data_IF_990189802881
#
_entry.id   IF_990189802881
#
_cell.length_a   1.000
_cell.length_b   1.000
_cell.length_c   1.000
_cell.angle_alpha   90.00
_cell.angle_beta   90.00
_cell.angle_gamma   90.00
#
_symmetry.space_group_name_H-M   'P 1'
#
loop_
_entity.id
_entity.type
_entity.pdbx_description
1 polymer ?
#
# COMPACT_ATOMS: atom_id res chain seq x y z
N UNK A 1 -22.47 18.94 22.14
CA UNK A 1 -23.19 17.71 21.37
C UNK A 1 -22.85 17.47 20.43
N UNK A 2 -21.45 15.97 20.35
CA UNK A 2 -20.85 15.61 19.24
C UNK A 2 -21.67 14.99 18.92
N UNK A 3 -22.15 14.76 17.30
CA UNK A 3 -22.33 14.05 16.75
C UNK A 3 -21.12 12.66 16.06
N UNK A 4 -21.36 11.65 17.29
CA UNK A 4 -20.53 10.80 16.42
C UNK A 4 -21.04 9.92 15.11
N UNK A 5 -20.38 10.32 14.34
CA UNK A 5 -20.37 9.99 13.00
C UNK A 5 -19.71 8.73 12.47
N UNK A 6 -20.88 7.08 12.67
CA UNK A 6 -20.52 5.89 12.38
C UNK A 6 -19.60 6.05 11.47
N UNK A 7 -18.58 5.20 11.53
CA UNK A 7 -17.28 4.49 10.59
C UNK A 7 -18.00 3.36 9.90
N UNK A 8 -18.53 4.46 8.54
CA UNK A 8 -18.74 3.47 7.37
C UNK A 8 -17.41 2.49 7.42
N UNK A 9 -17.18 1.29 7.58
CA UNK A 9 -16.52 0.42 7.10
C UNK A 9 -16.32 -0.42 5.66
N UNK A 10 -15.73 0.72 4.97
CA UNK A 10 -15.30 0.58 3.53
C UNK A 10 -14.69 -1.13 3.48
N UNK A 11 -15.43 -1.73 3.10
CA UNK A 11 -15.04 -3.81 3.07
C UNK A 11 -14.43 -3.55 1.97
N UNK A 12 -12.95 -2.32 1.50
CA UNK A 12 -12.30 -2.87 0.31
C UNK A 12 -11.50 -4.54 0.66
N UNK A 13 -12.70 -5.77 0.75
CA UNK A 13 -12.05 -6.91 -0.16
C UNK A 13 -11.55 -6.82 -1.21
N UNK A 14 -9.89 -7.49 -1.58
CA UNK A 14 -9.30 -7.78 -2.40
C UNK A 14 -9.23 -9.17 -2.29
N UNK A 15 -10.59 -10.21 -3.82
CA UNK A 15 -10.08 -10.99 -3.42
C UNK A 15 -8.99 -11.95 -3.76
N UNK A 16 -8.19 -12.12 -2.64
CA UNK A 16 -7.13 -12.91 -2.80
C UNK A 16 -6.88 -14.51 -3.55
N UNK A 17 -6.75 -15.03 -4.51
CA UNK A 17 -6.35 -16.58 -5.24
C UNK A 17 -6.57 -17.13 -3.41
N UNK A 18 -7.35 -17.77 -3.72
CA UNK A 18 -7.57 -19.18 -2.67
C UNK A 18 -6.27 -19.79 -3.12
N UNK A 19 -5.18 -19.85 -2.43
CA UNK A 19 -4.10 -20.84 -2.01
C UNK A 19 -4.58 -21.92 -1.53
N UNK A 20 -4.85 -22.66 -2.77
CA UNK A 20 -5.31 -24.63 -2.67
C UNK A 20 -4.97 -25.41 -2.02
N UNK A 21 -6.11 -25.66 -1.09
CA UNK A 21 -6.10 -27.10 -0.39
C UNK A 21 -7.22 -27.78 -1.48
N UNK A 22 -7.10 -29.68 -1.54
CA UNK A 22 -7.84 -29.95 -2.28
C UNK A 22 -8.53 -29.83 -3.45
N UNK A 23 -7.14 -30.71 -4.38
CA UNK A 23 -7.57 -31.50 -5.60
C UNK A 23 -8.21 -32.54 -5.39
N UNK A 24 -9.53 -33.27 -5.87
CA UNK A 24 -9.30 -33.53 -7.44
C UNK A 24 -10.30 -33.35 -8.35
N UNK A 25 -10.53 -33.06 -9.81
CA UNK A 25 -11.34 -33.71 -10.48
C UNK A 25 -12.82 -32.94 -10.55
N UNK A 26 -13.19 -32.29 -11.07
CA UNK A 26 -13.92 -32.21 -12.78
C UNK A 26 -13.30 -31.60 -13.55
N UNK A 27 -13.21 -31.68 -15.02
CA UNK A 27 -13.14 -31.02 -16.05
C UNK A 27 -14.32 -30.26 -16.30
N UNK A 28 -14.36 -29.20 -16.48
CA UNK A 28 -14.74 -28.16 -17.08
C UNK A 28 -14.63 -27.20 -17.84
N UNK A 29 -14.70 -27.32 -19.44
CA UNK A 29 -13.89 -26.55 -20.52
C UNK A 29 -14.17 -24.72 -19.93
N UNK A 30 -12.92 -24.24 -20.26
CA UNK A 30 -12.82 -22.53 -19.80
C UNK A 30 -13.19 -22.28 -21.24
N UNK A 31 -13.98 -21.04 -21.62
CA UNK A 31 -14.47 -20.46 -22.32
C UNK A 31 -13.25 -19.17 -23.12
N UNK A 32 -12.44 -18.66 -24.48
CA UNK A 32 -11.91 -17.68 -24.79
C UNK A 32 -12.50 -16.79 -24.48
N UNK A 33 -11.94 -16.37 -23.37
CA UNK A 33 -12.12 -14.42 -23.18
C UNK A 33 -11.41 -14.01 -23.91
N UNK A 34 -11.50 -12.91 -24.76
CA UNK A 34 -10.86 -11.39 -25.83
C UNK A 34 -9.75 -11.07 -24.86
N UNK A 35 -8.68 -10.95 -25.63
CA UNK A 35 -7.64 -9.78 -25.17
C UNK A 35 -8.78 -8.26 -25.06
N UNK A 36 -8.41 -7.76 -23.89
CA UNK A 36 -8.54 -6.31 -23.73
C UNK A 36 -6.64 -6.26 -23.28
N UNK A 37 -6.20 -5.77 -24.43
CA UNK A 37 -4.89 -4.77 -24.32
C UNK A 37 -4.87 -3.53 -23.89
N UNK A 38 -4.71 -3.61 -22.40
CA UNK A 38 -3.87 -2.46 -21.66
C UNK A 38 -2.44 -2.37 -21.58
N UNK A 39 -1.65 -2.56 -22.01
CA UNK A 39 0.01 -2.34 -21.99
C UNK A 39 -0.08 -1.15 -21.59
N UNK A 40 -0.47 -0.39 -20.61
CA UNK A 40 0.73 0.93 -19.54
C UNK A 40 1.41 -0.10 -19.18
N UNK A 41 2.86 0.03 -20.01
CA UNK A 41 4.28 -0.13 -19.88
C UNK A 41 4.62 1.01 -19.09
N UNK A 42 4.87 0.75 -17.59
CA UNK A 42 5.68 1.78 -16.60
C UNK A 42 6.37 0.73 -16.05
N UNK A 43 7.73 0.32 -16.99
CA UNK A 43 8.88 -0.11 -17.18
C UNK A 43 9.57 0.75 -16.72
N UNK A 44 9.02 1.03 -15.45
CA UNK A 44 10.46 1.60 -14.90
C UNK A 44 11.75 1.02 -14.07
N UNK A 45 12.36 1.08 -14.57
CA UNK A 45 13.87 -0.38 -14.52
C UNK A 45 14.39 0.57 -13.31
N UNK A 46 13.31 0.60 -12.38
CA UNK A 46 13.93 0.84 -11.00
C UNK A 46 14.26 -0.29 -10.22
N UNK A 47 16.08 -0.30 -10.16
CA UNK A 47 16.18 -1.70 -9.26
C UNK A 47 16.17 -1.36 -7.85
N UNK A 48 16.16 -2.74 -7.49
CA UNK A 48 15.37 -2.73 -6.10
C UNK A 48 16.43 -1.71 -5.02
N UNK A 49 15.36 -0.99 -5.05
CA UNK A 49 15.07 0.52 -4.30
C UNK A 49 15.53 -0.24 -2.41
N UNK A 50 16.57 -0.35 -1.64
CA UNK A 50 16.99 -0.25 -0.52
C UNK A 50 16.75 0.58 0.65
N UNK A 51 16.24 0.36 1.66
CA UNK A 51 16.16 1.38 3.02
C UNK A 51 17.21 2.03 3.03
N UNK A 52 18.80 1.65 2.77
CA UNK A 52 19.52 2.28 3.01
C UNK A 52 19.80 3.41 2.44
N UNK A 53 19.26 3.52 0.99
CA UNK A 53 19.38 4.27 0.19
C UNK A 53 18.24 5.86 0.54
N UNK A 54 16.92 5.57 1.35
CA UNK A 54 16.26 6.43 1.79
C UNK A 54 16.68 7.09 2.69
N UNK A 55 16.58 8.90 2.34
CA UNK A 55 16.57 9.84 3.37
C UNK A 55 15.58 9.97 4.17
N UNK A 56 15.16 10.43 5.44
CA UNK A 56 14.50 10.77 5.92
C UNK A 56 14.15 12.38 5.70
N UNK A 57 12.86 12.76 5.67
CA UNK A 57 12.69 14.65 5.27
C UNK A 57 12.22 14.99 6.51
N UNK A 58 10.88 14.75 6.89
CA UNK A 58 9.98 14.95 7.14
C UNK A 58 8.94 13.89 7.50
N UNK A 59 7.99 14.25 9.18
CA UNK A 59 6.76 13.22 9.24
C UNK A 59 5.82 14.26 8.18
N UNK A 60 5.29 13.28 7.86
CA UNK A 60 3.66 13.61 7.08
C UNK A 60 2.36 13.53 7.63
N UNK A 61 2.58 12.01 8.61
CA UNK A 61 1.37 12.24 9.27
C UNK A 61 2.00 10.58 10.30
N UNK A 62 0.96 10.68 11.47
CA UNK A 62 0.78 9.64 12.95
C UNK A 62 -0.07 8.94 12.55
N UNK A 63 -0.66 7.74 12.32
CA UNK A 63 -1.72 6.76 12.56
C UNK A 63 -1.75 6.02 13.60
N UNK A 64 -2.30 4.78 13.73
CA UNK A 64 -2.31 3.50 15.05
C UNK A 64 -1.60 2.68 14.30
N UNK A 65 -1.41 2.45 12.81
CA UNK A 65 -0.17 1.36 12.30
C UNK A 65 1.01 2.17 12.45
N UNK A 66 0.99 2.87 12.74
CA UNK A 66 2.22 3.82 12.71
C UNK A 66 2.80 5.44 12.30
N UNK A 67 4.14 5.42 11.81
CA UNK A 67 4.14 6.57 11.29
C UNK A 67 4.60 6.75 9.77
N UNK A 68 4.39 7.93 9.17
CA UNK A 68 4.15 8.01 7.57
C UNK A 68 5.25 9.28 7.33
N UNK A 69 6.68 8.95 6.29
CA UNK A 69 7.39 9.64 6.52
C UNK A 69 7.68 10.53 5.21
N UNK A 70 7.84 11.53 4.34
CA UNK A 70 8.73 12.30 3.63
C UNK A 70 9.83 11.59 3.34
N UNK A 71 10.32 11.09 2.10
CA UNK A 71 11.71 10.72 2.16
C UNK A 71 11.97 10.76 0.46
N UNK A 72 13.40 11.37 0.18
CA UNK A 72 13.66 11.52 -0.89
C UNK A 72 15.24 10.21 -0.81
N UNK A 73 15.31 9.49 -2.01
CA UNK A 73 16.24 8.70 -2.90
C UNK A 73 16.95 9.52 -3.18
N UNK A 74 18.34 8.91 -2.35
CA UNK A 74 19.85 9.61 -2.67
C UNK A 74 20.25 9.68 -3.87
N UNK A 75 20.44 8.65 -4.69
CA UNK A 75 20.65 9.06 -6.00
C UNK A 75 20.01 9.06 -6.80
N UNK A 76 18.45 9.15 -7.57
CA UNK A 76 17.50 9.56 -8.47
C UNK A 76 17.18 10.86 -7.75
N UNK A 77 16.99 11.39 -6.86
CA UNK A 77 16.55 12.48 -5.97
C UNK A 77 14.67 12.60 -5.93
N UNK A 78 14.14 11.45 -6.15
CA UNK A 78 13.19 11.43 -5.97
C UNK A 78 11.92 11.16 -5.06
N UNK A 79 11.12 11.62 -4.31
CA UNK A 79 10.17 11.88 -3.40
C UNK A 79 9.51 10.75 -3.23
N UNK A 80 9.44 9.97 -2.27
CA UNK A 80 8.44 9.12 -2.02
C UNK A 80 8.27 9.15 -0.44
N UNK A 81 6.85 8.64 0.03
CA UNK A 81 6.31 8.64 1.42
C UNK A 81 6.33 7.25 1.78
N UNK A 82 7.47 6.97 3.55
CA UNK A 82 7.58 5.50 3.94
C UNK A 82 6.64 5.94 4.84
N UNK A 83 6.54 4.73 4.94
CA UNK A 83 5.06 4.44 5.87
C UNK A 83 5.81 2.97 7.15
N UNK A 84 6.20 3.46 8.69
CA UNK A 84 6.85 3.00 9.17
C UNK A 84 5.65 2.26 10.27
N UNK A 85 5.57 0.75 9.96
CA UNK A 85 4.58 -0.08 10.68
C UNK A 85 5.40 -0.51 11.88
N UNK A 86 5.35 -0.43 13.17
CA UNK A 86 6.00 -1.15 14.16
C UNK A 86 4.94 -2.26 14.49
N UNK A 87 6.03 -4.08 14.62
CA UNK A 87 4.68 -4.80 14.93
C UNK A 87 4.97 -4.67 16.82
N UNK A 88 4.15 -4.72 17.06
CA UNK A 88 4.57 -4.61 18.72
C UNK A 88 3.75 -5.67 19.42
N UNK A 89 3.49 -7.01 18.56
CA UNK A 89 3.04 -7.82 19.19
C UNK A 89 4.52 -8.94 18.05
N UNK A 90 4.92 -9.91 19.10
CA UNK A 90 5.59 -10.96 18.52
C UNK A 90 4.32 -11.93 17.90
N UNK A 91 3.02 -11.66 18.46
CA UNK A 91 2.15 -12.38 17.77
C UNK A 91 1.97 -13.10 16.23
N UNK A 92 2.39 -14.41 16.03
CA UNK A 92 1.96 -15.08 14.66
C UNK A 92 0.81 -14.47 13.62
N UNK A 93 -0.07 -14.35 14.50
CA UNK A 93 -1.67 -13.91 13.81
C UNK A 93 -1.67 -12.74 13.64
N UNK A 94 -1.02 -11.60 13.85
CA UNK A 94 -0.80 -10.14 13.64
C UNK A 94 0.22 -10.23 12.78
N UNK A 95 1.39 -10.82 12.57
CA UNK A 95 1.97 -11.02 11.74
C UNK A 95 1.65 -11.70 10.17
N UNK A 96 0.94 -12.55 10.46
CA UNK A 96 0.28 -13.31 9.07
C UNK A 96 -0.39 -12.75 8.59
N UNK A 97 -1.51 -11.60 9.50
CA UNK A 97 -2.36 -10.09 8.65
C UNK A 97 -1.64 -9.28 8.12
N UNK A 98 -0.64 -8.73 8.82
CA UNK A 98 0.20 -8.08 7.97
C UNK A 98 1.06 -8.02 7.17
N UNK A 99 1.64 -9.60 6.77
CA UNK A 99 1.86 -10.01 5.52
C UNK A 99 0.80 -10.32 4.39
N UNK A 100 0.08 -11.01 4.87
CA UNK A 100 -1.19 -10.83 3.95
C UNK A 100 -1.68 -9.55 3.02
N UNK A 101 -1.47 -8.33 4.09
CA UNK A 101 -1.90 -7.36 3.66
C UNK A 101 -0.56 -6.53 2.63
N UNK A 102 0.19 -6.65 3.32
CA UNK A 102 1.33 -6.25 2.52
C UNK A 102 1.51 -6.45 1.02
N UNK A 103 1.22 -8.42 1.12
CA UNK A 103 1.11 -8.57 -0.57
C UNK A 103 -0.55 -8.43 -1.70
N UNK A 104 -1.15 -8.20 -0.80
CA UNK A 104 -2.41 -7.45 -1.60
C UNK A 104 -1.74 -6.13 -1.81
N UNK A 105 -1.08 -5.34 -1.26
CA UNK A 105 -0.54 -3.99 -1.85
C UNK A 105 0.46 -3.87 -2.51
N UNK A 106 1.00 -4.83 -2.81
CA UNK A 106 2.11 -5.03 -3.51
C UNK A 106 1.20 -5.58 -4.90
N UNK A 107 0.39 -6.47 -5.53
CA UNK A 107 -0.25 -6.74 -6.29
C UNK A 107 -1.08 -5.51 -6.93
N UNK A 108 -1.71 -4.25 -5.98
CA UNK A 108 -2.62 -3.50 -6.77
C UNK A 108 -1.77 -2.41 -7.76
N UNK A 109 -2.20 -2.63 -8.53
CA UNK A 109 -1.92 -1.58 -9.88
C UNK A 109 -3.27 -0.88 -10.24
N UNK A 110 -3.03 0.23 -10.15
CA UNK A 110 -4.83 1.08 -10.29
C UNK A 110 -4.05 2.34 -10.13
N UNK A 111 -4.39 3.38 -11.19
CA UNK A 111 -4.10 4.97 -11.38
C UNK A 111 -4.48 5.55 -10.11
N UNK A 112 -6.02 4.70 -9.52
CA UNK A 112 -6.70 5.33 -7.97
C UNK A 112 -5.82 5.06 -7.20
N UNK A 113 -5.20 4.18 -6.61
CA UNK A 113 -4.54 3.73 -5.68
C UNK A 113 -3.32 4.36 -5.36
N UNK A 114 -2.41 4.71 -4.58
CA UNK A 114 -1.35 5.49 -3.75
C UNK A 114 -0.67 4.33 -4.26
N UNK A 115 0.45 3.66 -5.69
CA UNK A 115 1.78 2.73 -5.52
C UNK A 115 2.45 2.27 -4.68
N UNK A 116 2.59 1.63 -4.22
CA UNK A 116 3.76 0.69 -3.03
C UNK A 116 4.87 0.34 -4.37
N UNK A 117 6.20 1.00 -4.31
CA UNK A 117 7.42 0.88 -4.57
C UNK A 117 8.04 -0.16 -4.11
N UNK A 118 8.51 -0.80 -3.16
CA UNK A 118 9.19 -1.20 -2.23
C UNK A 118 8.17 -1.82 -0.86
N UNK A 119 8.99 -2.85 -0.16
CA UNK A 119 8.52 -3.22 0.99
C UNK A 119 9.61 -3.53 2.23
N UNK A 120 10.24 -3.01 3.04
CA UNK A 120 11.38 -3.37 3.82
C UNK A 120 10.78 -4.08 5.01
N UNK A 121 11.45 -5.24 5.19
CA UNK A 121 11.76 -5.88 6.78
C UNK A 121 12.29 -5.43 7.77
N UNK A 122 12.54 -5.30 8.55
CA UNK A 122 14.01 -5.01 9.73
C UNK A 122 13.43 -6.31 10.18
N UNK A 123 14.98 -6.57 11.31
CA UNK A 123 15.30 -7.93 11.67
C UNK A 123 14.43 -7.41 13.26
N UNK A 124 13.83 -6.37 13.48
CA UNK A 124 13.04 -5.77 15.10
C UNK A 124 11.87 -6.16 14.48
N UNK A 125 11.23 -6.79 12.91
CA UNK A 125 9.95 -7.21 12.81
C UNK A 125 9.16 -6.18 12.26
N UNK A 126 9.85 -5.24 12.55
CA UNK A 126 9.23 -3.65 11.57
C UNK A 126 8.65 -3.76 10.22
N UNK A 127 8.16 -3.28 9.87
CA UNK A 127 8.19 -2.84 8.03
C UNK A 127 7.53 -1.71 7.79
N UNK A 128 8.54 -1.29 6.41
CA UNK A 128 8.37 0.10 5.78
C UNK A 128 7.96 -0.55 4.73
N UNK A 129 6.75 0.13 4.42
CA UNK A 129 6.13 0.08 2.78
C UNK A 129 6.68 1.59 2.40
N UNK A 130 7.28 1.39 1.27
CA UNK A 130 7.35 2.85 0.12
C UNK A 130 6.53 3.00 -0.87
N UNK A 131 6.15 4.12 -0.51
CA UNK A 131 4.80 4.49 -2.02
C UNK A 131 4.91 5.79 -1.65
N UNK A 132 4.11 6.00 -3.20
CA UNK A 132 4.25 7.52 -3.63
C UNK A 132 4.18 8.54 -3.16
N UNK A 133 4.27 9.78 -3.04
CA UNK A 133 4.61 10.76 -2.50
C UNK A 133 2.92 11.64 -3.25
N UNK A 134 2.18 11.80 -2.20
CA UNK A 134 1.13 12.72 -2.46
C UNK A 134 1.06 13.84 -1.90
N UNK A 135 1.54 14.96 -3.14
CA UNK A 135 1.97 16.05 -3.07
C UNK A 135 0.81 17.35 -2.04
N UNK A 136 -0.36 17.02 -2.91
CA UNK A 136 -1.54 17.70 -2.25
C UNK A 136 -1.93 17.25 -1.21
N UNK A 137 -1.44 16.31 -0.38
CA UNK A 137 -1.50 15.88 1.04
C UNK A 137 -3.01 15.15 1.26
N UNK A 138 -3.96 14.98 2.22
CA UNK A 138 -4.82 14.23 1.96
C UNK A 138 -6.44 15.30 2.07
N UNK A 139 -7.63 14.85 1.03
CA UNK A 139 -8.60 15.21 1.35
C UNK A 139 -9.45 15.89 2.11
N UNK A 140 -9.23 15.56 3.75
CA UNK A 140 -9.72 16.26 4.66
C UNK A 140 -8.83 18.05 4.51
N UNK A 141 -7.59 17.96 4.35
CA UNK A 141 -6.62 18.88 4.10
C UNK A 141 -7.37 19.88 3.45
N UNK A 142 -7.93 18.97 1.98
CA UNK A 142 -7.76 20.25 0.89
C UNK A 142 -9.11 20.38 1.45
N UNK A 143 -10.73 20.11 2.05
CA UNK A 143 -11.84 20.60 2.09
C UNK A 143 -11.68 21.44 3.41
N UNK A 144 -10.90 21.61 3.93
CA UNK A 144 -10.45 22.32 5.44
C UNK A 144 -9.84 23.79 4.85
N UNK A 145 -9.25 23.88 3.58
CA UNK A 145 -8.31 25.16 2.70
C UNK A 145 -9.47 25.81 1.84
N UNK A 146 -10.41 24.62 1.02
CA UNK A 146 -10.99 24.98 -0.12
C UNK A 146 -12.53 24.69 -0.05
N UNK A 147 -13.27 24.82 0.63
CA UNK A 147 -13.99 24.64 1.21
C UNK A 147 -14.61 23.15 0.89
N UNK A 148 -16.09 23.40 0.44
CA UNK A 148 -16.79 22.01 -0.66
C UNK A 148 -16.34 22.42 -2.25
N UNK A 149 -16.52 21.55 -2.36
CA UNK A 149 -16.35 21.20 -3.90
C UNK A 149 -17.69 21.11 -4.27
N UNK A 150 -18.29 22.48 -5.23
CA UNK A 150 -19.08 22.17 -6.53
C UNK A 150 -19.01 21.87 -7.51
#
# INVERSE_FOLDING_TARGET
MALIRQRRQLNLRLSLPESSECRPCFSVPLPPTATVTAAVTNNSSFGSISAADLEKLQVLGHGNSGTVYKVNHKWISNTYALKLVHAHSNDPTVRCQLLREKEIFRRTNSPHVVRCHAIFEKPSGDIGILMEYMDSGTLETLLKVQGIFS
#
